data_IF_516397290469
#
_entry.id   IF_516397290469
#
_cell.length_a   1.000
_cell.length_b   1.000
_cell.length_c   1.000
_cell.angle_alpha   90.00
_cell.angle_beta   90.00
_cell.angle_gamma   90.00
#
_symmetry.space_group_name_H-M   'P 1'
#
loop_
_entity.id
_entity.type
_entity.pdbx_description
1 polymer ?
#
# COMPACT_ATOMS: atom_id res chain seq x y z
N UNK A 1 18.94 14.38 16.82
CA UNK A 1 18.82 14.33 15.04
C UNK A 1 18.87 16.08 15.09
N UNK A 2 19.73 16.81 13.70
CA UNK A 2 19.26 18.04 13.39
C UNK A 2 17.78 18.47 12.57
N UNK A 3 17.17 19.37 13.24
CA UNK A 3 15.82 19.86 11.87
C UNK A 3 16.42 20.44 11.17
N UNK A 4 16.21 20.22 9.56
CA UNK A 4 16.28 21.10 8.46
C UNK A 4 15.35 21.70 8.45
N UNK A 5 15.33 22.99 7.69
CA UNK A 5 13.89 23.32 7.13
C UNK A 5 14.11 23.45 5.27
N UNK A 6 12.95 23.78 4.43
CA UNK A 6 12.99 23.45 3.20
C UNK A 6 11.41 23.43 2.72
N UNK A 7 11.26 23.79 1.55
CA UNK A 7 10.26 24.18 0.86
C UNK A 7 9.46 22.43 -0.10
N UNK A 8 8.26 22.81 -0.03
CA UNK A 8 7.89 21.28 -0.57
C UNK A 8 6.54 22.24 -1.54
N UNK A 9 5.83 21.40 -2.46
CA UNK A 9 5.09 21.75 -3.07
C UNK A 9 4.13 20.42 -3.84
N UNK A 10 2.97 20.40 -4.22
CA UNK A 10 1.75 19.48 -4.50
C UNK A 10 1.35 19.88 -5.48
N UNK A 11 0.57 19.08 -6.41
CA UNK A 11 -0.15 20.13 -7.49
C UNK A 11 -0.77 17.76 -7.52
N UNK A 12 -1.89 18.38 -8.06
CA UNK A 12 -3.30 17.44 -8.85
C UNK A 12 -4.09 17.45 -9.61
N UNK A 13 -4.78 16.55 -9.88
CA UNK A 13 -6.14 16.35 -10.15
C UNK A 13 -7.00 15.20 -9.78
N UNK A 14 -8.60 15.32 -9.29
CA UNK A 14 -9.20 14.06 -8.79
C UNK A 14 -10.42 14.50 -9.68
N UNK A 15 -10.75 12.63 -10.00
CA UNK A 15 -12.14 12.22 -10.73
C UNK A 15 -12.71 11.35 -9.69
N UNK A 16 -13.82 11.53 -9.26
CA UNK A 16 -14.99 11.32 -9.07
C UNK A 16 -16.35 10.34 -10.02
N UNK A 17 -16.44 9.71 -10.19
CA UNK A 17 -17.70 8.93 -10.87
C UNK A 17 -18.64 7.98 -10.07
N UNK A 18 -20.17 8.62 -9.86
CA UNK A 18 -20.76 8.18 -8.70
C UNK A 18 -22.07 7.66 -9.16
N UNK A 19 -22.34 5.98 -9.15
CA UNK A 19 -23.73 5.80 -9.16
C UNK A 19 -24.49 5.28 -8.38
N UNK A 20 -25.94 5.76 -7.51
CA UNK A 20 -26.35 5.01 -6.46
C UNK A 20 -27.83 4.66 -6.94
N UNK A 21 -28.56 4.82 -7.83
CA UNK A 21 -29.86 4.36 -8.01
C UNK A 21 -29.80 2.90 -8.92
N UNK A 22 -30.55 2.06 -8.98
CA UNK A 22 -30.54 1.00 -9.63
C UNK A 22 -29.79 -0.72 -8.89
N UNK A 23 -30.05 -1.21 -9.79
CA UNK A 23 -29.53 -2.97 -9.28
C UNK A 23 -27.50 -2.82 -8.73
N UNK A 24 -27.04 -1.98 -9.53
CA UNK A 24 -25.53 -1.58 -9.30
C UNK A 24 -25.82 -0.42 -9.37
N UNK A 25 -25.14 -0.08 -8.20
CA UNK A 25 -24.63 1.18 -7.01
C UNK A 25 -23.12 1.04 -7.12
N UNK A 26 -22.05 2.49 -6.85
CA UNK A 26 -20.76 2.22 -6.65
C UNK A 26 -20.15 3.96 -6.43
N UNK A 27 -18.93 3.73 -6.76
CA UNK A 27 -18.45 4.54 -7.04
C UNK A 27 -16.81 4.47 -7.46
N UNK A 28 -16.05 5.16 -8.41
CA UNK A 28 -14.84 5.01 -9.21
C UNK A 28 -14.12 6.35 -8.83
N UNK A 29 -13.19 6.58 -8.16
CA UNK A 29 -12.31 7.54 -7.64
C UNK A 29 -10.90 7.80 -8.64
N UNK A 30 -10.33 8.47 -8.98
CA UNK A 30 -9.20 8.69 -9.68
C UNK A 30 -8.42 9.92 -9.58
N UNK A 31 -7.31 9.56 -8.26
CA UNK A 31 -6.28 11.01 -8.24
C UNK A 31 -4.74 10.73 -8.92
N UNK A 32 -4.55 11.56 -9.38
CA UNK A 32 -3.44 12.14 -10.00
C UNK A 32 -2.45 12.83 -8.94
N UNK A 33 -1.97 12.40 -8.15
CA UNK A 33 -1.24 13.65 -7.36
C UNK A 33 0.47 13.84 -7.71
N UNK A 34 1.48 14.39 -7.60
CA UNK A 34 2.30 14.94 -7.05
C UNK A 34 3.35 15.59 -6.24
N UNK A 35 3.75 15.45 -5.42
CA UNK A 35 4.76 16.24 -4.08
C UNK A 35 5.78 15.95 -3.81
N UNK A 36 6.50 17.18 -4.00
CA UNK A 36 8.13 17.24 -3.76
C UNK A 36 8.10 17.97 -3.05
N UNK A 37 9.85 18.02 -2.09
CA UNK A 37 10.59 18.72 -1.14
C UNK A 37 11.88 19.08 -1.88
N UNK A 38 12.39 20.38 -1.82
CA UNK A 38 13.52 20.66 -1.39
C UNK A 38 13.84 21.10 0.06
N UNK A 39 15.24 20.73 0.53
CA UNK A 39 15.48 20.89 1.83
C UNK A 39 17.19 20.81 1.93
N UNK A 40 17.59 22.64 1.92
CA UNK A 40 18.88 23.14 2.13
C UNK A 40 19.86 21.95 2.48
N UNK A 41 20.64 21.35 1.71
CA UNK A 41 21.84 20.32 2.00
C UNK A 41 21.53 19.00 2.48
N UNK A 42 20.43 18.72 1.59
CA UNK A 42 19.83 17.49 1.48
C UNK A 42 20.02 17.16 -0.39
N UNK A 43 20.48 16.12 -1.07
CA UNK A 43 20.55 15.89 -2.47
C UNK A 43 20.82 16.99 -2.96
N UNK A 44 21.64 17.29 -2.65
CA UNK A 44 22.38 18.37 -3.67
C UNK A 44 21.63 19.73 -3.92
N UNK A 45 20.95 20.39 -2.69
CA UNK A 45 19.88 21.34 -2.67
C UNK A 45 18.94 20.92 -4.46
N UNK A 46 18.77 19.58 -4.79
CA UNK A 46 18.28 19.53 -5.53
C UNK A 46 17.02 19.25 -5.07
N UNK A 47 15.38 19.72 -5.93
CA UNK A 47 14.21 18.66 -5.40
C UNK A 47 13.88 17.36 -5.65
N UNK A 48 13.81 15.97 -4.21
CA UNK A 48 13.25 15.39 -4.53
C UNK A 48 11.59 14.71 -4.35
N UNK A 49 11.44 14.02 -4.76
CA UNK A 49 9.77 13.20 -4.51
C UNK A 49 9.56 13.13 -2.94
N UNK A 50 8.36 13.74 -2.60
CA UNK A 50 8.00 12.98 -0.85
C UNK A 50 7.95 11.80 -0.75
N UNK A 51 8.26 11.29 0.04
CA UNK A 51 7.65 10.05 0.66
C UNK A 51 6.35 9.52 0.91
N UNK A 52 5.27 10.53 0.78
CA UNK A 52 3.94 9.97 0.28
C UNK A 52 4.12 10.75 -0.74
N UNK A 53 4.52 11.00 -1.89
CA UNK A 53 4.44 11.05 -3.65
C UNK A 53 3.81 9.90 -3.74
N UNK A 54 2.29 10.11 -4.45
CA UNK A 54 1.96 8.64 -5.36
C UNK A 54 1.23 9.37 -5.84
N UNK A 55 1.80 9.34 -7.40
CA UNK A 55 1.01 9.66 -8.65
C UNK A 55 -0.06 9.46 -9.21
N UNK A 56 -0.44 8.04 -8.83
CA UNK A 56 -1.92 7.27 -9.33
C UNK A 56 -2.22 6.69 -7.63
N UNK A 57 -3.44 6.87 -7.62
CA UNK A 57 -4.23 6.78 -6.93
C UNK A 57 -5.49 6.17 -7.27
N UNK A 58 -6.16 5.18 -7.64
CA UNK A 58 -7.57 4.64 -7.75
C UNK A 58 -7.97 3.37 -6.40
N UNK A 59 -9.48 3.99 -6.13
CA UNK A 59 -10.43 3.54 -5.31
C UNK A 59 -11.85 3.04 -6.07
N UNK A 60 -11.89 1.85 -5.97
CA UNK A 60 -13.06 1.14 -6.93
C UNK A 60 -14.16 0.80 -5.59
N UNK A 61 -15.43 1.29 -5.48
CA UNK A 61 -16.88 0.64 -4.47
C UNK A 61 -17.62 0.20 -5.36
N UNK A 62 -17.89 -1.14 -5.72
CA UNK A 62 -19.02 -1.57 -6.30
C UNK A 62 -19.87 -2.72 -5.76
N UNK A 63 -21.04 -2.44 -5.76
CA UNK A 63 -22.38 -3.05 -4.93
C UNK A 63 -23.63 -3.36 -5.80
N UNK A 64 -23.45 -4.74 -6.50
CA UNK A 64 -24.89 -5.53 -6.94
C UNK A 64 -25.81 -5.85 -6.01
N UNK A 65 -26.96 -5.32 -5.63
CA UNK A 65 -28.23 -5.89 -5.18
C UNK A 65 -28.81 -6.78 -5.91
N UNK A 66 -29.17 -7.58 -6.22
CA UNK A 66 -30.26 -9.11 -6.56
C UNK A 66 -31.46 -8.54 -5.95
N UNK A 67 -32.28 -8.62 -5.96
CA UNK A 67 -33.71 -7.83 -5.78
C UNK A 67 -34.29 -8.65 -4.49
N UNK A 68 -33.70 -10.00 -4.38
CA UNK A 68 -34.37 -10.91 -3.69
C UNK A 68 -33.68 -10.75 -2.40
N UNK A 69 -32.20 -11.79 -2.45
CA UNK A 69 -32.18 -11.78 -0.80
C UNK A 69 -30.33 -11.57 -0.98
N UNK A 70 -29.86 -11.35 -2.12
CA UNK A 70 -28.35 -11.38 -2.49
C UNK A 70 -27.65 -9.95 -2.58
N UNK A 71 -26.35 -9.24 -1.73
CA UNK A 71 -25.49 -8.44 -2.36
C UNK A 71 -24.35 -8.65 -2.42
N UNK A 72 -23.57 -8.55 -3.56
CA UNK A 72 -22.31 -8.64 -4.15
C UNK A 72 -21.64 -7.73 -3.99
N UNK A 73 -20.65 -6.99 -3.28
CA UNK A 73 -19.93 -6.02 -2.81
C UNK A 73 -18.48 -6.21 -3.68
N UNK A 74 -17.72 -5.17 -4.15
CA UNK A 74 -16.58 -5.47 -4.61
C UNK A 74 -15.93 -3.84 -4.08
N UNK A 75 -14.44 -3.71 -3.80
CA UNK A 75 -13.50 -2.80 -2.93
C UNK A 75 -12.36 -3.25 -3.40
N UNK A 76 -11.71 -1.88 -4.47
CA UNK A 76 -10.54 -2.15 -5.30
C UNK A 76 -9.67 -1.25 -4.94
N UNK A 77 -8.42 -0.64 -4.69
CA UNK A 77 -7.57 -0.01 -4.48
C UNK A 77 -6.52 -0.70 -5.26
N UNK A 78 -5.88 0.53 -6.06
CA UNK A 78 -4.36 0.66 -6.69
C UNK A 78 -4.55 1.79 -6.09
N UNK A 79 -2.78 2.04 -5.64
CA UNK A 79 -2.07 2.75 -5.56
C UNK A 79 -0.79 2.54 -5.87
N UNK A 80 0.07 3.46 -6.56
CA UNK A 80 1.64 3.53 -6.78
C UNK A 80 2.30 3.99 -5.83
N UNK A 81 3.44 2.78 -5.42
CA UNK A 81 4.62 2.65 -4.36
C UNK A 81 4.90 3.88 -3.91
N UNK A 82 5.28 4.30 -2.41
CA UNK A 82 5.74 5.39 -2.08
C UNK A 82 7.16 5.37 -2.74
N UNK A 83 7.38 6.74 -2.56
CA UNK A 83 9.23 6.95 -2.66
C UNK A 83 9.72 6.90 -1.97
N UNK A 84 10.89 5.71 -1.82
CA UNK A 84 12.15 5.90 -1.05
C UNK A 84 13.51 5.84 -1.62
N UNK A 85 14.44 5.37 -0.51
CA UNK A 85 15.76 5.94 -1.34
C UNK A 85 16.73 4.32 -0.84
N UNK A 86 16.69 4.42 -2.35
CA UNK A 86 17.18 3.00 -2.43
C UNK A 86 19.30 3.16 -2.80
N UNK A 87 20.18 2.47 -2.33
CA UNK A 87 21.62 2.44 -2.46
C UNK A 87 21.80 2.61 -4.34
N UNK A 88 22.44 3.25 -4.82
CA UNK A 88 22.81 2.91 -6.36
C UNK A 88 24.16 1.72 -6.61
N UNK A 89 24.74 1.69 -5.81
CA UNK A 89 26.11 1.01 -5.60
C UNK A 89 26.38 0.67 -4.12
N UNK A 90 27.40 -0.19 -4.16
CA UNK A 90 27.82 -0.72 -2.41
C UNK A 90 29.49 -0.95 -2.46
N UNK A 91 29.80 -0.19 -1.91
CA UNK A 91 31.37 0.11 -1.66
C UNK A 91 31.81 -0.78 -0.44
N UNK A 92 33.18 -1.98 -0.87
CA UNK A 92 33.16 -2.73 -0.34
C UNK A 92 35.04 -2.24 0.63
N UNK A 93 35.05 -2.11 1.92
CA UNK A 93 36.46 -1.98 2.25
C UNK A 93 36.75 -2.85 3.64
N UNK A 94 37.39 -3.29 4.26
CA UNK A 94 37.91 -3.85 5.03
C UNK A 94 37.09 -4.90 5.78
N UNK A 95 36.31 -5.68 4.69
CA UNK A 95 35.62 -6.74 4.74
C UNK A 95 33.54 -5.81 5.20
N UNK A 96 33.63 -4.62 5.34
CA UNK A 96 32.63 -3.68 5.23
C UNK A 96 31.73 -3.48 4.25
N UNK A 97 30.70 -4.08 3.79
CA UNK A 97 29.94 -3.47 2.34
C UNK A 97 29.26 -1.91 3.08
N UNK A 98 29.10 -0.90 2.41
CA UNK A 98 28.69 0.67 2.46
C UNK A 98 27.95 1.04 1.61
N UNK A 99 26.73 1.22 1.60
CA UNK A 99 25.84 1.70 0.75
C UNK A 99 25.97 2.81 0.39
N UNK A 100 26.16 3.45 -0.83
CA UNK A 100 26.33 4.39 -1.62
C UNK A 100 25.23 4.97 -2.09
N UNK A 101 24.38 5.87 -1.85
CA UNK A 101 23.09 6.65 -2.06
C UNK A 101 23.64 7.70 -2.69
N UNK A 102 23.01 8.03 -3.86
CA UNK A 102 22.93 9.11 -4.90
C UNK A 102 22.14 10.24 -4.79
N UNK A 103 20.65 9.92 -4.89
CA UNK A 103 19.94 10.97 -4.71
C UNK A 103 19.09 10.69 -3.77
N UNK A 104 17.87 11.57 -3.38
CA UNK A 104 17.01 11.02 -2.11
C UNK A 104 15.26 11.04 -2.91
N UNK A 105 15.18 9.35 -2.43
CA UNK A 105 13.91 9.43 -2.60
C UNK A 105 14.36 8.90 -4.59
N UNK A 106 14.74 8.21 -4.73
CA UNK A 106 15.15 8.13 -6.53
C UNK A 106 14.81 6.86 -6.83
N UNK A 107 13.82 5.74 -5.88
CA UNK A 107 13.16 4.68 -6.26
C UNK A 107 11.22 4.65 -5.25
N UNK A 108 10.69 3.49 -5.87
CA UNK A 108 9.34 3.32 -5.30
C UNK A 108 9.61 1.86 -4.96
N UNK A 109 8.90 1.75 -3.70
CA UNK A 109 7.98 0.49 -3.54
C UNK A 109 7.35 0.17 -4.44
N UNK A 110 7.23 -0.90 -4.52
CA UNK A 110 5.72 -2.02 -5.48
C UNK A 110 4.54 -1.29 -5.09
N UNK A 111 4.02 -1.22 -6.39
CA UNK A 111 2.52 -0.63 -5.77
C UNK A 111 2.10 -1.66 -5.18
N UNK A 112 0.84 -0.74 -4.95
CA UNK A 112 -0.22 -1.90 -3.60
C UNK A 112 -1.64 -1.86 -4.55
N UNK A 113 -1.90 -3.19 -4.57
CA UNK A 113 -3.38 -3.17 -5.29
C UNK A 113 -3.86 -4.41 -4.22
N UNK A 114 -5.19 -3.93 -3.77
CA UNK A 114 -6.06 -4.79 -3.18
C UNK A 114 -7.48 -5.02 -3.51
N UNK A 115 -7.97 -6.71 -4.00
CA UNK A 115 -9.44 -6.67 -3.68
C UNK A 115 -10.04 -6.78 -2.45
N UNK A 116 -11.01 -6.66 -2.46
CA UNK A 116 -11.79 -7.00 -1.21
C UNK A 116 -13.11 -7.40 -1.64
N UNK A 117 -13.60 -8.90 -1.68
CA UNK A 117 -15.18 -9.43 -2.29
C UNK A 117 -15.68 -9.65 -1.33
N UNK A 118 -16.94 -9.22 -0.88
CA UNK A 118 -17.81 -9.47 -0.13
C UNK A 118 -19.44 -9.90 -0.83
N UNK A 119 -19.86 -11.09 -0.09
CA UNK A 119 -21.17 -11.81 -0.31
C UNK A 119 -22.30 -11.53 0.27
N UNK A 120 -23.10 -10.84 0.51
CA UNK A 120 -23.79 -10.97 1.76
C UNK A 120 -25.48 -11.47 1.63
N UNK A 121 -26.05 -12.53 1.98
CA UNK A 121 -27.17 -13.31 1.91
C UNK A 121 -27.85 -12.64 2.89
N UNK A 122 -29.07 -12.11 2.73
CA UNK A 122 -30.77 -11.88 3.45
C UNK A 122 -30.93 -12.68 3.66
N UNK A 123 -31.50 -13.17 4.72
CA UNK A 123 -32.57 -14.64 4.79
C UNK A 123 -33.75 -13.71 4.94
N UNK A 124 -34.04 -12.28 5.88
CA UNK A 124 -35.25 -11.80 5.63
C UNK A 124 -35.66 -10.93 4.95
N UNK A 125 -37.40 -10.84 4.15
CA UNK A 125 -37.84 -9.70 4.04
C UNK A 125 -37.50 -8.52 4.21
N UNK A 126 -37.13 -7.04 3.82
CA UNK A 126 -36.68 -5.92 4.43
C UNK A 126 -38.04 -5.55 5.75
N UNK A 127 -39.39 -5.83 5.50
CA UNK A 127 -40.34 -5.91 5.99
C UNK A 127 -40.56 -6.13 7.33
N UNK A 128 -39.91 -7.13 7.88
CA UNK A 128 -39.63 -8.46 9.08
C UNK A 128 -39.16 -7.27 10.27
N UNK A 129 -39.78 -7.54 10.95
CA UNK A 129 -39.56 -6.88 12.72
C UNK A 129 -37.73 -7.59 12.45
N UNK A 130 -37.47 -8.81 12.72
CA UNK A 130 -36.20 -9.69 12.75
C UNK A 130 -35.82 -9.33 11.01
N UNK A 131 -33.90 -8.89 11.06
CA UNK A 131 -33.40 -9.22 10.11
C UNK A 131 -32.48 -9.97 10.47
N UNK A 132 -32.09 -10.46 9.43
CA UNK A 132 -30.56 -11.77 9.17
C UNK A 132 -29.97 -11.67 7.99
N UNK A 133 -28.96 -11.42 8.54
CA UNK A 133 -27.57 -11.27 7.24
C UNK A 133 -26.40 -12.06 7.38
N UNK A 134 -26.21 -12.95 6.41
CA UNK A 134 -24.99 -13.53 6.33
C UNK A 134 -23.95 -13.23 5.43
N UNK A 135 -22.78 -12.62 5.89
CA UNK A 135 -21.66 -12.51 5.08
C UNK A 135 -21.12 -12.56 5.17
N UNK A 136 -20.43 -13.34 3.83
CA UNK A 136 -19.19 -13.42 3.59
C UNK A 136 -17.92 -12.43 2.78
N UNK A 137 -16.79 -12.35 3.37
CA UNK A 137 -15.84 -11.52 2.92
C UNK A 137 -14.57 -12.35 2.84
N UNK A 138 -14.15 -12.21 1.17
CA UNK A 138 -12.59 -12.21 1.46
C UNK A 138 -12.02 -10.90 1.29
N UNK A 139 -11.27 -10.70 2.09
CA UNK A 139 -10.39 -9.70 2.14
C UNK A 139 -8.96 -9.82 1.37
N UNK A 140 -8.23 -8.89 0.41
CA UNK A 140 -7.26 -9.34 -0.50
C UNK A 140 -7.09 -10.71 -1.20
N UNK A 141 -8.15 -10.87 -2.05
CA UNK A 141 -8.38 -11.96 -2.96
C UNK A 141 -7.84 -12.61 -3.38
N UNK A 142 -6.93 -11.65 -4.10
CA UNK A 142 -5.43 -12.02 -4.55
C UNK A 142 -4.14 -12.36 -3.64
N UNK A 143 -4.16 -12.82 -2.63
CA UNK A 143 -3.46 -12.67 -2.00
C UNK A 143 -2.04 -11.96 -1.68
N UNK A 144 -2.27 -10.82 -2.86
CA UNK A 144 -0.66 -9.49 -2.89
C UNK A 144 -0.55 -9.45 -1.48
N UNK A 145 1.39 -9.73 -1.11
CA UNK A 145 1.85 -9.04 -0.44
C UNK A 145 2.31 -7.24 -1.01
N UNK A 146 1.30 -6.49 0.09
CA UNK A 146 1.72 -5.18 -0.49
C UNK A 146 2.49 -4.33 0.70
N UNK A 147 3.67 -3.89 0.44
CA UNK A 147 4.89 -3.46 1.24
C UNK A 147 4.48 -2.15 1.38
N UNK A 148 4.46 -1.79 2.75
CA UNK A 148 4.59 -0.55 3.39
C UNK A 148 5.71 -0.17 3.98
N UNK A 149 6.70 -0.37 3.96
CA UNK A 149 8.41 -0.50 4.23
C UNK A 149 9.11 -1.37 3.58
N UNK A 150 10.42 -1.11 2.76
CA UNK A 150 11.85 -1.91 2.57
C UNK A 150 12.63 -0.99 3.93
N UNK A 151 13.31 -2.73 4.44
CA UNK A 151 14.30 -2.45 5.67
C UNK A 151 15.24 -2.93 4.75
N UNK A 152 16.39 -2.07 4.44
CA UNK A 152 17.70 -2.92 3.94
C UNK A 152 18.53 -2.86 5.53
N UNK A 153 17.96 -4.68 5.95
CA UNK A 153 18.04 -4.76 7.48
C UNK A 153 20.21 -4.73 7.23
N UNK A 154 20.43 -3.73 8.95
CA UNK A 154 22.00 -4.14 8.92
C UNK A 154 21.50 -5.38 10.45
N UNK A 155 22.17 -6.74 9.81
CA UNK A 155 22.00 -7.68 10.83
C UNK A 155 23.01 -7.39 12.15
N UNK A 156 22.56 -7.48 13.05
CA UNK A 156 23.00 -7.69 14.60
C UNK A 156 23.57 -8.66 15.14
N UNK A 157 24.76 -9.04 15.00
CA UNK A 157 25.91 -10.23 14.88
C UNK A 157 25.49 -10.53 16.71
N UNK A 158 25.86 -11.28 17.08
CA UNK A 158 25.41 -12.04 18.88
C UNK A 158 26.68 -10.89 19.59
N UNK A 159 27.68 -9.96 18.96
CA UNK A 159 28.04 -9.21 20.06
C UNK A 159 27.61 -7.43 19.84
N UNK A 160 26.38 -7.73 19.02
CA UNK A 160 25.38 -6.49 19.50
C UNK A 160 25.55 -5.15 18.34
N UNK A 161 26.57 -5.82 17.17
CA UNK A 161 27.09 -5.25 16.18
C UNK A 161 25.76 -5.08 14.67
N UNK A 162 25.85 -4.10 14.20
CA UNK A 162 25.22 -4.14 13.07
C UNK A 162 26.11 -3.92 11.96
N UNK A 163 25.78 -4.97 11.28
CA UNK A 163 26.86 -5.30 10.01
C UNK A 163 25.69 -5.97 8.59
N UNK A 164 26.36 -5.41 7.40
CA UNK A 164 25.24 -6.54 6.62
C UNK A 164 26.22 -7.80 6.38
N UNK A 165 25.08 -8.85 5.48
CA UNK A 165 25.44 -9.91 5.59
C UNK A 165 26.36 -9.95 4.25
N UNK A 166 27.52 -9.95 4.03
CA UNK A 166 27.97 -10.76 3.04
C UNK A 166 28.55 -11.92 2.96
N UNK A 167 27.68 -13.15 2.79
CA UNK A 167 27.49 -14.34 2.55
C UNK A 167 28.78 -14.30 1.22
N UNK A 168 30.06 -14.80 1.12
CA UNK A 168 30.64 -14.52 -0.15
C UNK A 168 30.98 -16.39 -0.76
N UNK A 169 29.54 -17.10 -0.39
CA UNK A 169 29.41 -18.43 -1.32
C UNK A 169 28.46 -18.42 -1.88
N UNK A 170 27.54 -17.72 -1.70
CA UNK A 170 26.52 -17.59 -2.32
C UNK A 170 25.70 -16.00 -3.30
N UNK A 171 25.38 -16.37 -4.40
CA UNK A 171 25.13 -15.06 -5.23
C UNK A 171 24.25 -14.03 -4.29
N UNK A 172 24.93 -12.70 -3.90
CA UNK A 172 24.38 -12.04 -2.73
C UNK A 172 23.50 -10.86 -3.53
N UNK A 173 22.49 -11.97 -3.14
CA UNK A 173 20.94 -11.23 -3.56
C UNK A 173 20.92 -10.20 -1.57
N UNK A 174 21.28 -8.53 -1.88
CA UNK A 174 20.78 -8.29 -0.83
C UNK A 174 19.02 -8.02 -0.61
N UNK A 175 18.57 -9.19 -0.26
CA UNK A 175 16.98 -9.11 -0.23
C UNK A 175 16.16 -7.72 1.26
N UNK A 176 15.57 -7.21 0.41
CA UNK A 176 14.77 -5.98 1.33
C UNK A 176 14.02 -7.16 1.85
N UNK A 177 13.89 -6.39 3.17
CA UNK A 177 13.00 -6.88 3.91
C UNK A 177 11.60 -6.04 4.04
N UNK A 178 10.37 -6.83 3.22
CA UNK A 178 9.49 -6.32 2.88
C UNK A 178 8.15 -6.53 4.12
N UNK A 179 7.92 -5.29 4.81
CA UNK A 179 6.82 -5.40 5.62
C UNK A 179 5.36 -5.76 4.81
N UNK A 180 4.05 -6.44 4.70
CA UNK A 180 3.21 -6.38 4.18
C UNK A 180 1.91 -6.55 4.73
N UNK A 181 1.47 -5.99 4.74
CA UNK A 181 -0.46 -5.80 5.59
C UNK A 181 -0.95 -7.04 4.97
N UNK A 182 -1.15 -8.19 5.62
CA UNK A 182 -1.98 -9.27 5.73
C UNK A 182 -2.35 -9.98 4.45
N UNK A 183 -2.08 -10.83 3.93
CA UNK A 183 -2.44 -11.69 2.67
C UNK A 183 -3.76 -11.88 2.36
N UNK A 184 -4.31 -13.14 1.87
CA UNK A 184 -5.55 -13.81 1.99
C UNK A 184 -6.61 -14.34 3.07
N UNK A 185 -7.63 -13.01 3.42
CA UNK A 185 -8.09 -13.35 4.95
C UNK A 185 -9.15 -13.58 4.27
N UNK A 186 -10.19 -14.95 5.25
CA UNK A 186 -11.70 -14.91 4.60
C UNK A 186 -12.23 -14.98 5.92
N UNK A 187 -13.35 -14.54 5.66
CA UNK A 187 -13.96 -13.49 7.23
C UNK A 187 -15.41 -14.05 7.21
N UNK A 188 -16.17 -14.83 7.83
CA UNK A 188 -18.05 -15.35 8.17
C UNK A 188 -18.19 -14.27 8.92
N UNK A 189 -19.37 -13.36 8.72
CA UNK A 189 -19.98 -12.58 10.13
C UNK A 189 -21.87 -13.52 9.80
N UNK A 190 -22.39 -13.44 11.22
CA UNK A 190 -23.50 -13.17 11.09
C UNK A 190 -24.02 -11.61 11.97
N UNK A 191 -24.95 -11.25 10.95
CA UNK A 191 -25.65 -10.19 11.59
C UNK A 191 -26.86 -9.99 12.02
N UNK A 192 -27.79 -9.55 12.92
CA UNK A 192 -29.13 -9.92 13.72
C UNK A 192 -29.61 -8.53 13.96
N UNK A 193 -30.50 -7.67 13.64
CA UNK A 193 -31.41 -6.67 13.58
C UNK A 193 -32.36 -6.57 14.11
N UNK A 194 -32.78 -6.21 15.28
CA UNK A 194 -34.61 -6.22 15.96
C UNK A 194 -35.16 -5.20 15.63
#
# INVERSE_FOLDING_TARGET
GELRFGKAWSYGVEFMLRKQKGRFSGWLGYTYSRSFKQITGINNDKTFPAFYDRPHDICLNLSYNNFKHWVFSVNWIYQTGAAISTPVSFYYYNGYTVPIFSEKNNDRLPDYHRMDISVTYKLSKPEKRYQHFFILTIYNAYGRNNPISVNFNKIIDDKGNFFIPADLSGKNEIVPTLVSVAGFIPSITYNFKF
#
